data_IF_963197078059
#
_entry.id   IF_963197078059
#
_cell.length_a   1.000
_cell.length_b   1.000
_cell.length_c   1.000
_cell.angle_alpha   90.00
_cell.angle_beta   90.00
_cell.angle_gamma   90.00
#
_symmetry.space_group_name_H-M   'P 1'
#
loop_
_entity.id
_entity.type
_entity.pdbx_description
1 polymer ?
#
# COMPACT_ATOMS: atom_id res chain seq x y z
N UNK A 1 -20.68 12.79 -11.68
CA UNK A 1 -19.80 13.37 -11.11
C UNK A 1 -18.07 13.64 -11.73
N UNK A 2 -18.26 14.85 -12.10
CA UNK A 2 -16.52 14.91 -12.91
C UNK A 2 -15.24 14.94 -11.79
N UNK A 3 -14.47 13.90 -11.68
CA UNK A 3 -13.20 13.49 -10.76
C UNK A 3 -12.70 14.73 -11.24
N UNK A 4 -12.39 15.70 -10.95
CA UNK A 4 -11.32 16.75 -11.50
C UNK A 4 -9.73 15.89 -11.08
N UNK A 5 -9.26 14.96 -11.70
CA UNK A 5 -8.26 14.70 -11.46
C UNK A 5 -6.84 15.85 -11.46
N UNK A 6 -6.36 15.86 -10.70
CA UNK A 6 -5.25 16.76 -9.99
C UNK A 6 -4.36 16.17 -11.20
N UNK A 7 -3.83 17.04 -11.85
CA UNK A 7 -2.75 16.92 -12.55
C UNK A 7 -1.69 16.70 -11.82
N UNK A 8 -0.66 15.69 -11.80
CA UNK A 8 0.30 15.08 -11.33
C UNK A 8 1.56 15.93 -11.82
N UNK A 9 2.41 16.76 -11.06
CA UNK A 9 3.23 17.62 -10.98
C UNK A 9 4.42 16.85 -9.78
N UNK A 10 5.28 16.21 -10.98
CA UNK A 10 6.50 15.75 -10.25
C UNK A 10 6.91 16.60 -9.48
N UNK A 11 7.11 16.62 -8.43
CA UNK A 11 7.77 17.61 -7.26
C UNK A 11 9.08 17.10 -6.59
N UNK A 12 9.85 17.61 -6.51
CA UNK A 12 11.21 17.44 -5.52
C UNK A 12 11.02 17.60 -4.20
N UNK A 13 11.50 17.13 -3.54
CA UNK A 13 11.38 17.68 -2.19
C UNK A 13 11.90 19.00 -1.70
N UNK A 14 12.87 18.99 -2.29
CA UNK A 14 13.84 20.73 -2.27
C UNK A 14 12.49 21.46 -2.60
N UNK A 15 11.74 21.60 -3.91
CA UNK A 15 10.92 22.50 -3.86
C UNK A 15 9.46 22.51 -3.12
N UNK A 16 9.14 21.47 -2.38
CA UNK A 16 8.08 21.64 -2.09
C UNK A 16 8.50 22.21 -0.66
N UNK A 17 9.70 21.88 0.34
CA UNK A 17 9.93 22.34 1.70
C UNK A 17 10.29 24.11 1.08
N UNK A 18 9.98 24.97 -0.06
CA UNK A 18 10.17 25.74 -0.39
C UNK A 18 8.74 27.17 -0.47
N UNK A 19 8.00 26.20 -0.69
CA UNK A 19 6.80 26.50 -0.94
C UNK A 19 5.65 27.38 0.47
N UNK A 20 5.04 28.68 0.06
CA UNK A 20 4.43 29.54 1.31
C UNK A 20 3.51 28.55 1.61
N UNK A 21 2.65 27.83 1.06
CA UNK A 21 1.41 27.24 1.31
C UNK A 21 1.95 25.56 1.34
N UNK A 22 1.58 25.02 2.23
CA UNK A 22 2.43 23.48 2.52
C UNK A 22 0.42 22.66 2.65
N UNK A 23 0.00 22.06 1.73
CA UNK A 23 -1.00 21.09 1.83
C UNK A 23 -0.66 19.71 2.60
N UNK A 24 -1.71 19.09 3.24
CA UNK A 24 -1.47 17.91 4.17
C UNK A 24 -1.35 16.75 3.25
N UNK A 25 -1.33 16.59 2.26
CA UNK A 25 -0.54 15.38 1.29
C UNK A 25 0.20 15.58 -0.07
N UNK A 26 0.78 14.80 -0.36
CA UNK A 26 1.54 14.88 -1.46
C UNK A 26 1.61 13.25 -1.63
N UNK A 27 2.28 13.67 -3.08
CA UNK A 27 2.16 12.11 -4.10
C UNK A 27 3.00 12.44 -4.89
N UNK A 28 3.78 11.13 -5.13
CA UNK A 28 4.51 10.78 -6.34
C UNK A 28 5.99 12.13 -6.20
N UNK A 29 5.97 12.19 -5.12
CA UNK A 29 7.26 13.46 -4.46
C UNK A 29 8.91 12.32 -4.95
N UNK A 30 9.60 12.98 -5.94
CA UNK A 30 10.90 12.45 -5.60
C UNK A 30 12.42 13.11 -4.69
N UNK A 31 12.62 12.51 -4.22
CA UNK A 31 13.60 12.71 -2.83
C UNK A 31 15.15 12.95 -3.18
N UNK A 32 15.01 14.23 -3.73
CA UNK A 32 16.08 14.61 -4.23
C UNK A 32 17.29 14.99 -3.49
N UNK A 33 16.71 15.46 -1.90
CA UNK A 33 17.55 15.70 -0.94
C UNK A 33 17.53 15.26 0.51
N UNK A 34 18.40 15.01 1.27
CA UNK A 34 18.06 14.96 2.77
C UNK A 34 17.48 15.94 3.40
N UNK A 35 16.29 16.25 3.83
CA UNK A 35 16.05 16.95 4.62
C UNK A 35 16.05 17.65 6.41
N UNK A 36 16.84 18.53 6.45
CA UNK A 36 16.60 18.96 8.28
C UNK A 36 15.37 18.89 9.12
N UNK A 37 14.47 19.41 8.31
CA UNK A 37 13.03 19.42 9.27
C UNK A 37 12.11 19.54 7.96
N UNK A 38 11.17 18.79 8.29
CA UNK A 38 9.92 17.91 7.49
C UNK A 38 9.01 19.39 7.65
N UNK A 39 8.06 20.06 6.91
CA UNK A 39 6.85 20.33 7.34
C UNK A 39 6.07 20.10 8.10
N UNK A 40 5.53 20.58 9.39
CA UNK A 40 4.95 19.76 9.91
C UNK A 40 2.88 19.55 9.47
N UNK A 41 2.88 20.47 8.48
CA UNK A 41 1.13 20.10 7.60
C UNK A 41 0.99 19.24 7.21
N UNK A 42 2.43 18.01 6.79
CA UNK A 42 2.66 17.09 5.69
C UNK A 42 1.52 16.06 6.19
N UNK A 43 0.16 15.74 6.82
CA UNK A 43 -0.05 14.39 7.25
C UNK A 43 0.40 12.96 6.26
N UNK A 44 0.57 13.15 4.78
CA UNK A 44 0.63 12.02 4.17
C UNK A 44 1.01 12.67 2.88
N UNK A 45 2.98 11.74 2.80
CA UNK A 45 3.51 11.97 1.17
C UNK A 45 3.79 10.70 0.82
N UNK A 46 3.75 10.57 -0.16
CA UNK A 46 4.20 9.31 -1.24
C UNK A 46 5.37 9.49 -1.89
N UNK A 47 6.71 8.64 -1.61
CA UNK A 47 7.98 9.05 -2.90
C UNK A 47 8.34 8.18 -3.55
N UNK A 48 8.71 8.62 -4.74
CA UNK A 48 9.12 7.66 -5.84
C UNK A 48 10.49 6.86 -5.50
N UNK A 49 10.45 5.67 -5.22
CA UNK A 49 11.33 4.65 -5.11
C UNK A 49 12.73 4.93 -6.23
N UNK A 50 13.95 5.43 -5.85
CA UNK A 50 14.75 5.41 -6.88
C UNK A 50 15.31 3.88 -6.69
N UNK A 51 15.48 3.64 -7.63
CA UNK A 51 15.92 1.97 -8.12
C UNK A 51 16.85 2.16 -8.80
N UNK A 52 17.99 1.34 -9.05
CA UNK A 52 19.35 1.18 -9.39
C UNK A 52 19.22 -0.31 -10.66
N UNK A 53 20.41 -0.18 -11.26
CA UNK A 53 20.49 -1.10 -12.33
C UNK A 53 20.36 -2.59 -11.96
N UNK A 54 20.47 -2.92 -10.65
CA UNK A 54 20.67 -4.43 -9.45
C UNK A 54 18.94 -4.59 -9.44
N UNK A 55 18.08 -3.59 -9.56
CA UNK A 55 16.97 -3.89 -9.33
C UNK A 55 16.44 -3.43 -7.75
N UNK A 56 17.56 -2.73 -6.88
CA UNK A 56 17.41 -2.65 -5.62
C UNK A 56 16.84 -1.07 -5.60
N UNK A 57 16.14 -0.83 -4.31
CA UNK A 57 16.12 0.80 -3.56
C UNK A 57 17.69 1.31 -3.82
N UNK A 58 17.87 2.31 -4.06
CA UNK A 58 19.13 2.64 -3.84
C UNK A 58 19.75 3.39 -2.35
N UNK A 59 20.59 2.80 -1.85
CA UNK A 59 21.44 3.54 -0.68
C UNK A 59 20.92 5.21 -0.53
N UNK A 60 21.16 5.41 -1.22
CA UNK A 60 20.81 7.29 -1.25
C UNK A 60 19.64 7.63 -1.13
N UNK A 61 18.43 6.90 -1.77
CA UNK A 61 17.08 6.86 -1.08
C UNK A 61 16.95 6.86 0.16
N UNK A 62 17.14 5.91 0.36
CA UNK A 62 17.42 4.97 1.91
C UNK A 62 17.65 5.97 3.11
N UNK A 63 18.68 6.49 3.18
CA UNK A 63 19.70 7.87 4.26
C UNK A 63 18.60 8.70 4.23
N UNK A 64 18.05 9.15 2.87
CA UNK A 64 16.64 10.34 3.12
C UNK A 64 15.79 10.16 3.56
N UNK A 65 15.31 8.59 3.17
CA UNK A 65 14.10 8.48 3.48
C UNK A 65 14.00 7.90 5.44
N UNK A 66 15.10 7.46 5.76
CA UNK A 66 15.22 7.53 7.38
C UNK A 66 15.23 8.74 7.81
N UNK A 67 16.06 9.37 7.34
CA UNK A 67 15.82 11.20 7.57
C UNK A 67 14.74 11.69 7.75
N UNK A 68 13.72 11.38 7.43
CA UNK A 68 12.53 11.98 7.32
C UNK A 68 11.55 11.27 8.30
N UNK A 69 12.01 9.87 8.01
CA UNK A 69 11.09 9.24 9.41
C UNK A 69 11.51 9.40 10.68
N UNK A 70 12.95 9.52 10.90
CA UNK A 70 13.48 10.22 12.14
C UNK A 70 12.62 11.34 12.28
N UNK A 71 12.18 12.46 11.78
CA UNK A 71 12.19 13.60 11.91
C UNK A 71 10.52 14.11 11.85
N UNK A 72 9.82 13.00 10.91
CA UNK A 72 8.28 12.69 11.45
C UNK A 72 7.19 12.06 11.39
N UNK A 73 6.43 11.75 12.14
CA UNK A 73 5.45 10.82 12.07
C UNK A 73 4.46 10.90 10.98
N UNK A 74 4.60 11.34 9.72
CA UNK A 74 3.93 11.31 8.75
C UNK A 74 3.35 10.02 8.64
N UNK A 75 1.95 9.61 7.53
CA UNK A 75 1.72 8.33 6.89
C UNK A 75 2.85 8.52 5.60
N UNK A 76 4.02 7.87 5.32
CA UNK A 76 4.50 7.59 4.72
C UNK A 76 4.52 6.12 3.12
N UNK A 77 4.37 7.07 1.98
CA UNK A 77 4.18 5.89 1.27
C UNK A 77 5.22 5.57 0.41
N UNK A 78 6.19 4.63 0.07
CA UNK A 78 7.03 4.25 -0.86
C UNK A 78 6.51 3.62 -1.68
N UNK A 79 6.75 5.00 -3.54
CA UNK A 79 6.38 4.17 -4.60
C UNK A 79 7.29 3.64 -5.51
N UNK A 80 6.59 2.53 -6.01
CA UNK A 80 7.48 1.35 -7.29
C UNK A 80 7.37 1.42 -8.01
N UNK A 81 8.03 2.14 -9.27
CA UNK A 81 7.20 2.81 -10.66
C UNK A 81 7.11 1.29 -11.27
N UNK A 82 5.67 0.81 -12.06
CA UNK A 82 5.97 0.04 -12.93
C UNK A 82 6.65 -0.15 -14.53
N UNK A 83 7.28 0.93 -14.44
CA UNK A 83 8.19 0.89 -15.49
C UNK A 83 9.78 0.88 -14.80
N UNK A 84 10.00 0.11 -13.99
CA UNK A 84 11.54 -0.15 -13.15
C UNK A 84 10.82 -1.50 -12.77
N UNK A 85 12.47 -2.28 -13.31
CA UNK A 85 12.17 -3.79 -12.50
C UNK A 85 12.69 -3.52 -11.07
N UNK A 86 12.10 -4.06 -10.19
CA UNK A 86 12.46 -4.14 -8.41
C UNK A 86 12.17 -5.62 -7.81
N UNK A 87 13.40 -5.50 -7.41
CA UNK A 87 13.07 -6.69 -6.36
C UNK A 87 12.24 -6.34 -5.00
N UNK A 88 11.26 -6.19 -5.42
CA UNK A 88 9.56 -6.39 -4.51
C UNK A 88 9.52 -7.37 -3.16
N UNK A 89 10.37 -8.37 -2.78
CA UNK A 89 10.84 -8.48 -1.27
C UNK A 89 11.65 -7.78 -0.77
N UNK A 90 12.67 -7.76 -1.13
CA UNK A 90 13.78 -6.44 -1.00
C UNK A 90 13.22 -4.64 -0.45
N UNK A 91 12.25 -4.90 -1.28
CA UNK A 91 11.46 -3.24 -1.24
C UNK A 91 10.56 -3.37 0.29
N UNK A 92 10.00 -4.32 0.42
CA UNK A 92 8.73 -4.77 0.99
C UNK A 92 9.50 -4.73 2.94
N UNK A 93 10.54 -5.55 3.04
CA UNK A 93 11.31 -5.94 3.92
C UNK A 93 11.93 -4.28 4.57
N UNK A 94 12.47 -3.73 3.70
CA UNK A 94 12.98 -2.13 3.82
C UNK A 94 11.72 -1.19 4.25
N UNK A 95 11.13 -1.35 3.84
CA UNK A 95 9.83 -0.08 3.78
C UNK A 95 8.93 -0.40 5.35
N UNK A 96 9.20 -2.10 5.39
CA UNK A 96 8.56 -2.62 6.78
C UNK A 96 9.17 -2.32 7.97
N UNK A 97 10.97 -2.16 7.99
CA UNK A 97 11.69 -1.85 9.20
C UNK A 97 11.24 -0.30 9.43
N UNK A 98 10.85 0.86 8.54
CA UNK A 98 10.35 2.25 8.43
C UNK A 98 9.05 2.14 9.05
N UNK A 99 8.08 1.17 8.68
CA UNK A 99 6.99 1.67 9.52
C UNK A 99 5.71 2.36 8.29
N UNK A 100 6.50 2.20 6.97
CA UNK A 100 5.83 3.09 5.45
C UNK A 100 5.11 1.79 5.30
N UNK A 101 4.54 2.70 4.44
CA UNK A 101 3.60 1.27 3.50
C UNK A 101 3.95 1.78 2.15
N UNK A 102 4.36 0.31 1.09
CA UNK A 102 4.67 0.35 0.39
C UNK A 102 3.48 0.46 -1.23
N UNK A 103 3.43 1.18 -2.35
CA UNK A 103 2.83 1.15 -3.63
C UNK A 103 3.26 0.44 -4.64
N UNK A 104 2.82 -0.35 -5.17
CA UNK A 104 3.11 -0.79 -6.44
C UNK A 104 1.88 0.23 -7.55
N UNK A 105 2.92 1.19 -8.22
CA UNK A 105 2.54 1.84 -9.11
C UNK A 105 1.63 1.78 -10.16
N UNK A 106 0.58 2.10 -10.95
CA UNK A 106 0.00 1.25 -11.87
C UNK A 106 0.58 1.17 -13.57
N UNK A 107 0.68 0.06 -14.30
CA UNK A 107 1.17 0.61 -15.67
C UNK A 107 0.85 1.12 -16.53
N UNK A 108 1.62 1.57 -17.35
CA UNK A 108 1.44 2.08 -18.70
C UNK A 108 0.45 0.82 -19.52
N UNK A 109 -0.96 0.54 -19.29
CA UNK A 109 -1.46 -0.35 -20.42
C UNK A 109 -1.35 -0.82 -21.60
N UNK A 110 -0.68 0.54 -22.10
CA UNK A 110 -0.24 0.28 -23.53
C UNK A 110 0.91 -0.44 -23.95
N UNK A 111 1.99 -1.17 -22.53
CA UNK A 111 3.18 -1.54 -22.47
C UNK A 111 2.55 -3.00 -21.80
N UNK A 112 2.61 -4.28 -21.88
CA UNK A 112 2.62 -5.54 -22.25
C UNK A 112 3.90 -6.21 -21.21
N UNK A 113 4.77 -5.25 -20.81
CA UNK A 113 6.11 -5.67 -20.11
C UNK A 113 5.27 -5.03 -18.84
N UNK A 114 5.16 -3.41 -18.48
CA UNK A 114 4.53 -2.90 -17.79
C UNK A 114 3.51 -3.47 -16.45
N UNK A 115 2.56 -4.35 -17.55
CA UNK A 115 1.46 -4.99 -16.89
C UNK A 115 1.32 -6.38 -16.47
N UNK A 116 2.35 -6.96 -17.07
CA UNK A 116 2.93 -8.31 -16.74
C UNK A 116 4.13 -8.27 -15.59
N UNK A 117 4.73 -7.08 -15.32
CA UNK A 117 5.75 -7.17 -14.56
C UNK A 117 4.43 -6.58 -12.48
N UNK A 118 4.05 -5.64 -13.20
CA UNK A 118 2.53 -5.38 -12.31
C UNK A 118 1.95 -5.95 -11.77
N UNK A 119 1.65 -7.26 -12.45
CA UNK A 119 0.76 -8.02 -11.86
C UNK A 119 1.51 -9.44 -11.20
N UNK A 120 3.03 -9.85 -11.61
CA UNK A 120 3.99 -10.68 -11.12
C UNK A 120 4.40 -10.02 -9.89
N UNK A 121 4.57 -8.55 -9.78
CA UNK A 121 5.17 -8.11 -8.51
C UNK A 121 3.96 -8.21 -7.38
N UNK A 122 2.92 -7.60 -7.94
CA UNK A 122 1.39 -7.81 -6.91
C UNK A 122 1.22 -9.38 -6.58
N UNK A 123 1.59 -10.18 -7.34
CA UNK A 123 1.41 -11.61 -6.71
C UNK A 123 2.68 -12.01 -5.89
N UNK A 124 3.46 -11.99 -5.81
CA UNK A 124 4.84 -11.80 -4.84
C UNK A 124 4.49 -11.08 -3.83
N UNK A 125 3.95 -9.49 -3.97
CA UNK A 125 3.88 -9.30 -2.36
C UNK A 125 2.95 -9.73 -1.70
N UNK A 126 1.89 -10.41 -2.27
CA UNK A 126 0.65 -11.15 -1.52
C UNK A 126 0.91 -11.88 -1.11
N UNK A 127 2.02 -12.86 -1.75
CA UNK A 127 2.23 -14.19 -1.14
C UNK A 127 3.42 -13.76 -0.09
N UNK A 128 3.99 -12.96 0.25
CA UNK A 128 4.60 -12.20 1.37
C UNK A 128 3.92 -11.60 2.74
N UNK A 129 2.67 -11.56 1.90
CA UNK A 129 1.67 -10.76 3.03
C UNK A 129 1.26 -11.92 4.02
N UNK A 130 0.76 -13.16 3.04
CA UNK A 130 0.15 -14.11 3.72
C UNK A 130 0.62 -14.90 4.54
N UNK A 131 2.53 -15.34 4.33
CA UNK A 131 3.68 -15.60 4.64
C UNK A 131 3.75 -15.25 6.21
N UNK A 132 3.77 -14.12 6.13
CA UNK A 132 4.65 -13.50 7.16
C UNK A 132 3.33 -12.35 8.05
N UNK A 133 3.14 -12.41 9.11
CA UNK A 133 2.46 -11.56 9.80
C UNK A 133 3.04 -10.20 9.76
N UNK A 134 2.82 -9.80 8.84
CA UNK A 134 3.18 -8.34 8.62
C UNK A 134 2.40 -7.30 8.91
N UNK A 135 2.48 -6.14 9.87
CA UNK A 135 1.83 -4.73 10.23
C UNK A 135 2.36 -4.02 9.02
N UNK A 136 1.95 -4.33 7.47
CA UNK A 136 2.34 -2.86 6.92
C UNK A 136 1.33 -2.92 5.54
N UNK A 137 0.86 -1.98 5.48
CA UNK A 137 -0.24 -2.02 3.77
C UNK A 137 0.42 -2.00 2.91
N UNK A 138 -0.27 -2.76 1.92
CA UNK A 138 0.80 -2.60 0.20
C UNK A 138 -0.25 -2.17 -0.80
N UNK A 139 -0.02 -1.37 -1.33
CA UNK A 139 -1.57 -0.79 -2.60
C UNK A 139 -0.99 -1.42 -3.64
N UNK A 140 -2.25 -1.91 -4.57
CA UNK A 140 -3.37 -2.33 -4.24
C UNK A 140 -3.83 -3.78 -3.10
N UNK A 141 -2.57 -4.20 -3.66
CA UNK A 141 -2.75 -5.77 -2.65
C UNK A 141 -3.88 -6.03 -1.75
N UNK A 142 -2.99 -5.29 -0.42
CA UNK A 142 -3.75 -5.19 0.49
C UNK A 142 -5.36 -4.87 0.86
N UNK A 143 -5.57 -4.44 -0.17
CA UNK A 143 -7.12 -3.68 -0.46
C UNK A 143 -8.06 -4.51 -0.88
N UNK A 144 -7.13 -5.23 -1.61
CA UNK A 144 -7.83 -6.17 -2.35
C UNK A 144 -8.23 -7.61 -1.48
N UNK A 145 -6.90 -7.85 -0.58
CA UNK A 145 -7.02 -9.02 0.43
C UNK A 145 -8.18 -8.73 1.34
N UNK A 146 -8.39 -7.34 1.99
CA UNK A 146 -9.29 -6.93 1.92
C UNK A 146 -10.86 -6.88 1.74
N UNK A 147 -10.77 -6.96 0.89
CA UNK A 147 -12.02 -6.81 -0.09
C UNK A 147 -12.50 -8.09 -0.08
N UNK A 148 -11.52 -9.45 -0.48
CA UNK A 148 -11.37 -11.10 -0.84
C UNK A 148 -12.03 -11.26 1.22
N UNK A 149 -11.47 -10.79 2.11
CA UNK A 149 -11.90 -11.30 3.37
C UNK A 149 -13.61 -10.46 3.54
N UNK A 150 -13.34 -9.85 3.13
CA UNK A 150 -15.03 -9.13 3.32
C UNK A 150 -16.32 -9.41 2.74
N UNK A 151 -15.67 -9.84 1.31
CA UNK A 151 -16.67 -10.89 0.53
C UNK A 151 -16.96 -12.27 1.22
N UNK A 152 -16.30 -12.97 1.44
CA UNK A 152 -15.84 -14.27 2.19
C UNK A 152 -16.83 -14.42 3.96
N UNK A 153 -16.64 -12.95 4.44
CA UNK A 153 -17.28 -13.52 6.13
C UNK A 153 -18.35 -12.07 5.76
N UNK A 154 -18.83 -11.66 4.72
CA UNK A 154 -20.27 -10.39 4.93
C UNK A 154 -20.88 -10.49 3.50
N UNK A 155 -20.62 -11.44 2.83
CA UNK A 155 -21.29 -11.34 0.97
C UNK A 155 -20.71 -9.95 0.73
N UNK A 156 -19.92 -9.30 0.94
CA UNK A 156 -19.83 -8.18 -0.05
C UNK A 156 -19.17 -8.34 -1.41
N UNK A 157 -20.05 -7.76 -2.29
CA UNK A 157 -19.98 -8.09 -3.24
C UNK A 157 -19.64 -6.58 -4.55
N UNK A 158 -19.03 -5.19 -3.51
CA UNK A 158 -18.24 -4.21 -4.35
C UNK A 158 -18.91 -3.56 -2.98
N UNK A 159 -16.97 -2.83 -3.32
CA UNK A 159 -16.42 -1.86 -2.64
C UNK A 159 -16.16 -0.39 -3.66
N UNK A 160 -16.10 0.97 -3.39
CA UNK A 160 -15.56 2.01 -3.91
C UNK A 160 -14.95 2.54 -3.05
N UNK A 161 -13.46 3.31 -3.24
CA UNK A 161 -12.30 3.42 -2.83
C UNK A 161 -12.50 4.57 -1.90
N UNK A 162 -12.64 5.10 -1.12
CA UNK A 162 -12.72 5.84 -0.11
C UNK A 162 -11.47 7.43 -0.06
N UNK A 163 -10.69 6.53 -0.06
CA UNK A 163 -9.31 6.81 0.18
C UNK A 163 -8.50 8.00 -1.21
N UNK A 164 -8.45 9.06 -1.34
CA UNK A 164 -7.72 9.99 -2.06
C UNK A 164 -6.75 9.47 -2.98
N UNK A 165 -5.60 8.73 -2.14
CA UNK A 165 -4.63 8.47 -2.95
C UNK A 165 -4.71 7.15 -3.78
N UNK A 166 -5.81 6.22 -3.20
CA UNK A 166 -6.31 4.70 -4.05
C UNK A 166 -7.19 5.53 -5.54
N UNK A 167 -8.13 6.66 -5.18
CA UNK A 167 -8.69 7.22 -5.74
C UNK A 167 -7.72 8.08 -7.59
N UNK A 168 -6.97 9.18 -6.72
CA UNK A 168 -5.79 9.78 -8.00
C UNK A 168 -5.24 8.54 -8.56
N UNK A 169 -4.59 7.62 -7.91
CA UNK A 169 -3.51 6.73 -8.21
C UNK A 169 -3.98 5.24 -9.08
N UNK A 170 -4.87 4.71 -8.71
CA UNK A 170 -5.29 3.53 -9.40
C UNK A 170 -6.62 3.48 -10.02
N UNK A 171 -7.81 4.24 -9.28
CA UNK A 171 -9.52 4.13 -9.66
C UNK A 171 -9.43 5.15 -11.08
N UNK A 172 -9.02 6.31 -10.90
CA UNK A 172 -8.65 6.54 -12.69
C UNK A 172 -8.12 6.03 -13.48
N UNK A 173 -7.34 5.56 -13.26
CA UNK A 173 -5.59 5.37 -14.55
C UNK A 173 -5.64 3.87 -14.96
N UNK A 174 -6.60 3.06 -14.03
CA UNK A 174 -6.90 1.50 -14.66
C UNK A 174 -7.90 1.24 -15.49
N UNK A 175 -8.01 0.28 -16.64
CA UNK A 175 -9.49 -0.02 -17.53
C UNK A 175 -10.24 -0.90 -16.56
N UNK A 176 -11.22 -1.05 -16.85
CA UNK A 176 -12.18 -2.47 -15.77
C UNK A 176 -11.36 -3.72 -16.49
N UNK A 177 -11.02 -3.66 -17.36
CA UNK A 177 -10.49 -5.39 -18.88
C UNK A 177 -9.36 -5.73 -17.45
N UNK A 178 -8.34 -4.71 -17.07
CA UNK A 178 -6.95 -4.95 -16.49
C UNK A 178 -7.35 -5.25 -15.33
N UNK A 179 -8.50 -4.23 -14.35
CA UNK A 179 -8.50 -4.43 -12.99
C UNK A 179 -9.03 -5.73 -12.54
N UNK A 180 -9.89 -6.17 -13.59
CA UNK A 180 -10.61 -8.10 -13.73
C UNK A 180 -9.31 -8.78 -13.57
N UNK A 181 -8.46 -8.61 -14.90
CA UNK A 181 -7.07 -9.59 -14.78
C UNK A 181 -6.11 -9.82 -13.50
N UNK A 182 -5.77 -8.47 -13.14
CA UNK A 182 -4.70 -8.28 -12.44
C UNK A 182 -5.54 -9.00 -10.86
N UNK A 183 -7.50 -8.81 -10.56
CA UNK A 183 -7.92 -9.21 -9.53
C UNK A 183 -8.11 -10.69 -9.61
N UNK A 184 -8.18 -11.42 -10.44
CA UNK A 184 -8.01 -12.97 -10.73
C UNK A 184 -6.92 -13.46 -10.30
N UNK A 185 -5.73 -12.90 -11.05
CA UNK A 185 -4.05 -12.77 -10.51
C UNK A 185 -3.63 -13.24 -9.30
N UNK A 186 -4.42 -12.41 -8.33
CA UNK A 186 -3.69 -12.31 -6.94
C UNK A 186 -4.84 -12.85 -6.06
N UNK A 187 -6.76 -13.29 -6.38
CA UNK A 187 -7.35 -13.95 -6.08
C UNK A 187 -7.05 -15.67 -6.20
N UNK A 188 -6.26 -15.85 -7.35
CA UNK A 188 -5.65 -17.37 -7.22
C UNK A 188 -4.52 -17.10 -6.48
N UNK A 189 -3.31 -16.53 -6.20
CA UNK A 189 -2.48 -16.63 -5.26
C UNK A 189 -3.17 -17.12 -4.29
N UNK A 190 -4.08 -15.82 -3.04
CA UNK A 190 -4.51 -16.37 -2.03
C UNK A 190 -5.35 -17.70 -1.94
N UNK A 191 -6.17 -17.96 -2.87
CA UNK A 191 -6.86 -19.54 -2.76
C UNK A 191 -6.02 -20.56 -2.84
N UNK A 192 -4.65 -20.52 -3.74
CA UNK A 192 -3.65 -21.58 -3.67
C UNK A 192 -3.06 -21.59 -2.49
N UNK A 193 -2.72 -20.95 -1.67
CA UNK A 193 -2.22 -20.45 -0.63
C UNK A 193 -3.04 -20.95 0.62
N UNK A 194 -4.43 -21.01 0.22
CA UNK A 194 -5.04 -21.59 1.78
C UNK A 194 -5.62 -22.86 1.25
N UNK A 195 -5.19 -23.33 -0.02
CA UNK A 195 -5.65 -24.76 -0.34
C UNK A 195 -6.99 -24.71 -1.31
N UNK A 196 -7.71 -23.75 -1.19
CA UNK A 196 -8.83 -23.25 -2.73
C UNK A 196 -9.52 -22.03 -1.54
N UNK A 197 -10.95 -21.94 -2.61
CA UNK A 197 -11.47 -20.72 -2.17
C UNK A 197 -12.49 -21.42 -0.53
N UNK A 198 -12.63 -22.71 -0.64
CA UNK A 198 -13.78 -23.01 0.74
C UNK A 198 -12.81 -22.80 2.00
N UNK A 199 -11.39 -23.52 1.85
CA UNK A 199 -10.52 -23.02 3.00
C UNK A 199 -10.40 -21.85 3.73
N UNK A 200 -9.97 -21.39 2.16
CA UNK A 200 -9.90 -19.84 2.41
C UNK A 200 -11.12 -19.34 3.36
N UNK A 201 -12.43 -18.96 2.93
CA UNK A 201 -13.44 -18.72 3.07
C UNK A 201 -13.84 -19.22 4.90
N UNK A 202 -13.63 -20.30 5.32
CA UNK A 202 -13.59 -20.37 6.50
C UNK A 202 -12.11 -20.14 7.38
N UNK A 203 -11.33 -20.24 7.12
CA UNK A 203 -10.29 -19.88 7.43
C UNK A 203 -10.44 -17.82 7.92
N UNK A 204 -11.26 -17.29 7.24
CA UNK A 204 -11.41 -15.86 7.17
C UNK A 204 -12.48 -15.71 8.39
N UNK A 205 -13.57 -16.41 8.30
CA UNK A 205 -14.34 -16.70 9.32
C UNK A 205 -13.58 -17.02 10.56
N UNK A 206 -12.85 -17.58 10.85
CA UNK A 206 -12.50 -18.22 11.87
C UNK A 206 -11.58 -17.27 12.79
N UNK A 207 -10.61 -16.58 11.65
CA UNK A 207 -10.16 -15.21 12.39
C UNK A 207 -10.91 -14.41 12.94
N UNK A 208 -11.92 -13.81 12.41
CA UNK A 208 -12.71 -12.89 12.70
C UNK A 208 -13.62 -13.36 14.06
N UNK A 209 -13.80 -14.39 14.23
CA UNK A 209 -14.81 -14.84 15.61
C UNK A 209 -13.30 -14.83 16.26
N UNK A 210 -12.09 -15.37 15.90
CA UNK A 210 -11.06 -15.25 17.20
C UNK A 210 -10.82 -13.57 17.73
N UNK A 211 -10.88 -12.34 16.43
CA UNK A 211 -10.90 -11.53 17.25
C UNK A 211 -12.00 -10.99 17.85
N UNK A 212 -13.06 -11.31 17.36
CA UNK A 212 -14.63 -10.83 18.09
C UNK A 212 -14.38 -11.75 20.01
N UNK A 213 -13.86 -12.74 19.81
CA UNK A 213 -14.09 -13.12 21.13
C UNK A 213 -12.43 -12.78 21.72
N UNK A 214 -11.75 -12.43 21.39
CA UNK A 214 -10.68 -11.78 22.18
C UNK A 214 -11.13 -10.56 22.67
N UNK A 215 -11.64 -9.46 21.77
CA UNK A 215 -12.49 -8.18 22.10
C UNK A 215 -13.23 -8.38 23.00
N UNK A 216 -14.45 -9.35 22.86
CA UNK A 216 -15.36 -9.25 24.11
C UNK A 216 -14.85 -9.74 25.64
N UNK A 217 -13.40 -10.27 25.52
CA UNK A 217 -13.05 -10.99 26.70
C UNK A 217 -11.86 -9.48 27.60
N UNK A 218 -11.58 -8.24 27.00
CA UNK A 218 -10.94 -7.48 27.26
C UNK A 218 -11.77 -6.84 27.53
N UNK A 219 -13.26 -6.26 27.05
CA UNK A 219 -13.70 -5.28 27.37
C UNK A 219 -14.54 -5.76 28.44
N UNK A 220 -14.99 -7.37 28.99
CA UNK A 220 -15.85 -7.62 29.86
C UNK A 220 -14.36 -7.62 31.45
N UNK A 221 -13.08 -7.76 31.04
CA UNK A 221 -11.64 -7.41 32.13
C UNK A 221 -12.18 -6.03 32.30
N UNK A 222 -11.86 -5.29 31.13
CA UNK A 222 -12.24 -3.67 31.75
C UNK A 222 -13.56 -3.07 32.71
N UNK A 223 -14.20 -3.82 32.39
CA UNK A 223 -15.61 -3.36 32.77
C UNK A 223 -15.93 -3.88 34.54
N UNK A 224 -15.20 -4.68 34.47
CA UNK A 224 -14.53 -5.45 36.14
C UNK A 224 -13.94 -4.06 36.71
N UNK A 225 -13.00 -3.32 36.08
CA UNK A 225 -11.84 -2.38 36.92
C UNK A 225 -12.44 -1.26 36.78
N UNK A 226 -13.49 -0.58 36.19
CA UNK A 226 -14.49 0.77 36.41
C UNK A 226 -15.34 0.39 37.66
N UNK A 227 -15.70 -0.91 38.16
CA UNK A 227 -16.73 -0.99 38.96
C UNK A 227 -15.76 -1.14 40.34
N UNK A 228 -14.77 -0.43 41.18
CA UNK A 228 -13.98 -1.11 42.10
C UNK A 228 -13.52 0.36 42.52
#
# INVERSE_FOLDING_TARGET
>A
MKIQTKTYIKMNISELVTKTKIEPSYYSVTLDIAITNAPDEIKRISFLADINEHNEITPSFYTKLVSWRLKKKSDVIVEIPSNKECNVKNALNFVSNLECELSLLPPDENKSEEKERFVKNSCVVMESLLSVNRRMYVYPVSGYLEFLIGEAIAGITTATPTDEYVIDTFYSKMSPEFVLEFKESIKKVVYDFFGGESEFKKRALMQVKATFDCLNQQLSEQGEVDAS
#
